data_IF_942096090019
#
_entry.id   IF_942096090019
#
_cell.length_a   1.000
_cell.length_b   1.000
_cell.length_c   1.000
_cell.angle_alpha   90.00
_cell.angle_beta   90.00
_cell.angle_gamma   90.00
#
_symmetry.space_group_name_H-M   'P 1'
#
loop_
_entity.id
_entity.type
_entity.pdbx_description
1 polymer ?
#
# COMPACT_ATOMS: atom_id res chain seq x y z
N UNK A 1 -0.27 -38.43 -9.96
CA UNK A 1 -1.02 -38.33 -8.36
C UNK A 1 -2.28 -37.27 -9.07
N UNK A 2 -3.47 -37.35 -9.25
CA UNK A 2 -4.34 -36.88 -9.24
C UNK A 2 -4.91 -35.69 -8.48
N UNK A 3 -4.80 -34.07 -8.67
CA UNK A 3 -5.25 -33.10 -8.36
C UNK A 3 -6.51 -33.85 -7.47
N UNK A 4 -6.77 -33.05 -5.91
CA UNK A 4 -8.49 -33.67 -5.51
C UNK A 4 -9.20 -32.12 -6.23
N UNK A 5 -10.49 -32.46 -6.18
CA UNK A 5 -11.61 -31.49 -7.03
C UNK A 5 -11.46 -30.03 -6.56
N UNK A 6 -11.17 -30.15 -5.12
CA UNK A 6 -11.26 -28.47 -4.85
C UNK A 6 -10.25 -28.06 -5.24
N UNK A 7 -8.69 -28.40 -5.54
CA UNK A 7 -7.55 -28.04 -5.58
C UNK A 7 -7.67 -27.85 -7.23
N UNK A 8 -8.10 -28.74 -7.93
CA UNK A 8 -8.43 -28.05 -9.11
C UNK A 8 -9.01 -27.09 -9.57
N UNK A 9 -10.74 -27.08 -8.72
CA UNK A 9 -11.46 -25.60 -8.95
C UNK A 9 -10.62 -24.64 -8.40
N UNK A 10 -10.08 -24.94 -7.06
CA UNK A 10 -9.29 -23.51 -6.81
C UNK A 10 -8.08 -22.85 -7.35
N UNK A 11 -7.31 -23.70 -8.32
CA UNK A 11 -6.55 -23.65 -9.47
C UNK A 11 -6.86 -22.63 -10.64
N UNK A 12 -7.98 -23.64 -11.08
CA UNK A 12 -8.69 -22.98 -12.12
C UNK A 12 -9.54 -21.35 -12.25
N UNK A 13 -10.23 -21.17 -10.99
CA UNK A 13 -10.67 -20.01 -10.51
C UNK A 13 -9.55 -19.17 -10.41
N UNK A 14 -8.28 -19.43 -9.73
CA UNK A 14 -7.19 -18.13 -9.44
C UNK A 14 -6.76 -18.27 -11.19
N UNK A 15 -6.37 -18.77 -11.85
CA UNK A 15 -6.25 -18.56 -13.24
C UNK A 15 -7.25 -17.59 -14.14
N UNK A 16 -8.38 -17.82 -13.98
CA UNK A 16 -9.75 -17.05 -14.57
C UNK A 16 -9.46 -15.57 -13.98
N UNK A 17 -8.88 -15.33 -12.67
CA UNK A 17 -8.81 -14.44 -11.62
C UNK A 17 -7.55 -13.47 -12.39
N UNK A 18 -6.64 -14.50 -12.67
CA UNK A 18 -5.41 -13.42 -12.96
C UNK A 18 -5.50 -12.90 -14.86
N UNK A 19 -6.07 -13.72 -15.63
CA UNK A 19 -6.60 -13.34 -16.79
C UNK A 19 -7.29 -11.91 -16.57
N UNK A 20 -8.53 -12.08 -15.92
CA UNK A 20 -9.35 -10.65 -15.60
C UNK A 20 -8.41 -9.60 -15.08
N UNK A 21 -7.26 -9.65 -14.03
CA UNK A 21 -6.39 -8.64 -13.42
C UNK A 21 -5.25 -8.16 -14.85
N UNK A 22 -4.97 -9.29 -14.92
CA UNK A 22 -4.14 -8.88 -16.49
C UNK A 22 -5.11 -8.51 -17.63
N UNK A 23 -6.21 -8.37 -18.07
CA UNK A 23 -6.72 -7.70 -18.52
C UNK A 23 -6.80 -5.82 -17.99
N UNK A 24 -7.14 -5.90 -16.90
CA UNK A 24 -7.58 -4.53 -15.51
C UNK A 24 -6.19 -3.96 -15.74
N UNK A 25 -5.07 -4.12 -15.59
CA UNK A 25 -3.93 -3.81 -15.26
C UNK A 25 -3.13 -3.39 -17.12
N UNK A 26 -4.26 -3.87 -17.83
CA UNK A 26 -3.49 -3.28 -19.50
C UNK A 26 -4.36 -2.39 -19.37
N UNK A 27 -5.43 -1.98 -18.84
CA UNK A 27 -5.93 -0.80 -19.12
C UNK A 27 -5.79 0.27 -18.37
N UNK A 28 -5.30 0.42 -17.36
CA UNK A 28 -4.97 1.27 -16.39
C UNK A 28 -4.02 2.14 -17.11
N UNK A 29 -4.02 3.58 -16.90
CA UNK A 29 -3.73 4.35 -17.45
C UNK A 29 -2.14 4.97 -16.97
N UNK A 30 -1.33 3.51 -16.10
CA UNK A 30 -0.21 3.96 -15.54
C UNK A 30 0.93 3.03 -16.31
N UNK A 31 2.38 3.46 -15.85
CA UNK A 31 3.46 2.91 -16.53
C UNK A 31 4.36 2.33 -15.25
N UNK A 32 5.36 1.64 -15.32
CA UNK A 32 4.17 0.18 -15.23
C UNK A 32 2.87 -0.36 -14.51
N UNK A 33 2.10 -1.04 -14.94
CA UNK A 33 1.01 -0.81 -14.22
C UNK A 33 1.05 -2.20 -13.08
N UNK A 34 1.88 -2.83 -12.85
CA UNK A 34 2.19 -3.96 -12.32
C UNK A 34 2.93 -3.39 -10.90
N UNK A 35 4.07 -2.63 -11.10
CA UNK A 35 4.69 -1.30 -9.49
C UNK A 35 3.60 -0.82 -9.48
N UNK A 36 3.02 0.31 -10.23
CA UNK A 36 1.67 1.03 -9.52
C UNK A 36 0.85 0.71 -8.91
N UNK A 37 0.05 -1.08 -9.12
CA UNK A 37 -0.47 -1.82 -8.11
C UNK A 37 0.26 -2.09 -6.62
N UNK A 38 1.54 -2.66 -7.21
CA UNK A 38 2.07 -2.95 -5.78
C UNK A 38 2.07 -1.59 -4.84
N UNK A 39 2.99 -0.64 -5.36
CA UNK A 39 3.20 0.72 -4.07
C UNK A 39 2.09 0.82 -3.82
N UNK A 40 0.54 1.06 -4.49
CA UNK A 40 -0.46 1.38 -4.17
C UNK A 40 -1.02 0.37 -3.03
N UNK A 41 -0.82 -0.45 -2.95
CA UNK A 41 -1.17 -2.16 -2.58
C UNK A 41 -0.44 -1.86 -0.54
N UNK A 42 0.71 -1.54 -0.55
CA UNK A 42 1.42 -0.91 0.47
C UNK A 42 0.82 0.42 1.17
N UNK A 43 0.33 1.70 0.39
CA UNK A 43 -0.13 2.67 0.53
C UNK A 43 -1.61 2.18 1.15
N UNK A 44 -2.19 1.27 0.43
CA UNK A 44 -3.28 1.04 1.27
C UNK A 44 -3.30 0.68 2.42
N UNK A 45 -2.28 -0.51 2.50
CA UNK A 45 -2.28 -1.54 3.60
C UNK A 45 -2.24 -0.39 4.84
N UNK A 46 -0.70 0.42 4.84
CA UNK A 46 -0.69 1.13 5.76
C UNK A 46 -2.04 2.00 6.06
N UNK A 47 -2.32 2.85 4.98
CA UNK A 47 -3.29 3.86 5.29
C UNK A 47 -4.63 3.19 6.44
N UNK A 48 -5.03 1.77 5.62
CA UNK A 48 -6.15 1.00 6.28
C UNK A 48 -5.90 0.62 7.70
N UNK A 49 -4.55 0.34 8.10
CA UNK A 49 -3.82 -0.48 9.35
C UNK A 49 -3.30 0.65 10.23
N UNK A 50 -3.00 2.10 10.34
CA UNK A 50 -2.41 2.71 11.50
C UNK A 50 -3.67 3.81 11.09
N UNK A 51 -4.66 3.79 11.15
CA UNK A 51 -5.91 5.19 11.51
C UNK A 51 -5.47 5.79 12.70
N UNK A 52 -5.30 6.82 13.13
CA UNK A 52 -5.18 7.73 13.92
C UNK A 52 -6.33 7.23 15.58
N UNK A 53 -7.33 7.49 14.70
CA UNK A 53 -9.13 7.40 15.22
C UNK A 53 -9.38 5.96 16.33
N UNK A 54 -8.21 4.71 15.24
CA UNK A 54 -8.55 3.09 15.90
C UNK A 54 -7.41 3.09 16.92
N UNK A 55 -6.20 3.97 17.11
CA UNK A 55 -5.76 3.61 19.03
C UNK A 55 -6.47 4.21 19.84
N UNK A 56 -6.09 3.15 20.75
CA UNK A 56 -7.15 3.34 22.28
C UNK A 56 -6.34 3.72 22.91
N UNK A 57 -6.59 4.71 24.32
CA UNK A 57 -5.94 5.10 25.12
C UNK A 57 -4.91 4.04 26.11
N UNK A 58 -3.69 4.10 25.34
CA UNK A 58 -2.84 3.00 26.10
C UNK A 58 -1.83 2.04 24.86
N UNK A 59 -2.71 2.16 23.73
CA UNK A 59 -1.85 1.13 22.59
C UNK A 59 -0.68 2.04 22.46
N UNK A 60 0.34 1.21 22.14
CA UNK A 60 1.74 1.90 21.75
C UNK A 60 2.03 1.59 20.41
N UNK A 61 1.51 2.63 19.57
CA UNK A 61 1.68 2.54 18.04
C UNK A 61 2.99 3.61 17.47
N UNK A 62 3.35 3.05 16.87
CA UNK A 62 4.97 4.20 16.96
C UNK A 62 4.22 5.07 15.80
N UNK A 63 3.74 5.25 15.10
CA UNK A 63 3.32 5.84 13.67
C UNK A 63 1.90 5.70 13.29
N UNK A 64 1.03 7.28 12.95
CA UNK A 64 -0.55 6.78 12.71
C UNK A 64 -0.62 7.65 11.71
N UNK A 65 -1.74 7.67 10.75
CA UNK A 65 -2.53 8.49 9.97
C UNK A 65 -3.23 9.21 10.60
N UNK A 66 -2.67 10.80 10.26
CA UNK A 66 -3.16 12.18 11.22
C UNK A 66 -4.99 12.41 10.73
N UNK A 67 -5.72 12.35 11.42
CA UNK A 67 -7.42 12.57 11.25
C UNK A 67 -7.50 13.36 9.97
N UNK A 68 -8.45 13.27 8.78
CA UNK A 68 -8.86 13.69 8.24
C UNK A 68 -7.83 13.74 6.72
N UNK A 69 -6.83 13.18 6.98
CA UNK A 69 -6.29 12.61 5.64
C UNK A 69 -6.87 11.70 5.18
N UNK A 70 -7.09 11.94 3.57
CA UNK A 70 -7.71 11.02 2.56
C UNK A 70 -6.81 9.96 1.89
N UNK A 71 -6.85 8.51 1.68
CA UNK A 71 -6.32 7.62 0.74
C UNK A 71 -6.28 8.38 -0.56
N UNK A 72 -7.23 8.98 -0.87
CA UNK A 72 -6.87 9.55 -2.40
C UNK A 72 -5.47 11.14 -2.59
N UNK A 73 -5.67 11.50 -1.21
CA UNK A 73 -4.36 12.81 -1.25
C UNK A 73 -3.33 12.23 -1.15
N UNK A 74 -3.37 11.01 -0.67
CA UNK A 74 -1.86 10.22 -0.25
C UNK A 74 -1.75 9.75 -2.22
N UNK A 75 -2.80 9.38 -2.33
CA UNK A 75 -2.69 9.37 -4.18
C UNK A 75 -2.29 9.69 -4.92
N UNK A 76 -2.74 11.35 -4.55
CA UNK A 76 -2.43 12.34 -5.36
C UNK A 76 -1.03 12.76 -5.77
N UNK A 77 -0.55 12.93 -4.41
CA UNK A 77 0.54 13.30 -3.61
C UNK A 77 1.64 12.47 -4.79
N UNK A 78 1.44 10.75 -4.15
CA UNK A 78 2.48 9.77 -4.85
C UNK A 78 2.31 9.85 -6.27
N UNK A 79 1.49 10.12 -6.66
CA UNK A 79 1.41 10.06 -8.22
C UNK A 79 1.99 11.55 -9.22
N UNK A 80 2.13 12.50 -8.30
CA UNK A 80 3.68 13.82 -8.42
C UNK A 80 5.08 13.05 -8.26
N UNK A 81 4.94 12.07 -7.19
CA UNK A 81 6.25 11.84 -7.32
C UNK A 81 6.79 10.80 -7.18
N UNK A 82 6.07 9.91 -7.91
CA UNK A 82 6.68 8.56 -7.66
C UNK A 82 8.06 8.29 -8.43
N UNK A 83 8.38 9.45 -9.72
CA UNK A 83 9.61 9.62 -10.34
C UNK A 83 10.50 9.58 -9.74
N UNK A 84 10.43 10.61 -8.66
CA UNK A 84 11.18 11.21 -7.62
C UNK A 84 12.31 9.74 -6.63
N UNK A 85 11.48 8.76 -6.34
CA UNK A 85 11.30 7.68 -5.57
C UNK A 85 12.34 6.61 -5.86
N UNK A 86 12.72 6.96 -6.61
CA UNK A 86 14.33 5.38 -7.63
C UNK A 86 13.24 4.33 -7.29
N UNK A 87 11.82 4.38 -7.62
CA UNK A 87 11.40 2.99 -7.27
C UNK A 87 11.20 2.10 -8.65
N UNK A 88 12.05 0.96 -8.46
CA UNK A 88 11.88 -0.26 -9.46
C UNK A 88 11.49 -1.49 -8.76
N UNK A 89 11.38 -2.38 -10.13
CA UNK A 89 11.02 -3.46 -9.71
C UNK A 89 12.17 -5.01 -9.41
N UNK A 90 13.12 -4.29 -9.74
CA UNK A 90 13.94 -5.27 -9.13
C UNK A 90 14.51 -5.12 -7.28
N UNK A 91 13.70 -4.21 -6.83
CA UNK A 91 13.45 -3.72 -5.35
C UNK A 91 12.71 -4.89 -4.75
N UNK A 92 12.83 -5.60 -3.69
CA UNK A 92 12.67 -5.94 -2.76
C UNK A 92 11.28 -5.99 -2.04
N UNK A 93 10.19 -6.53 -1.77
CA UNK A 93 8.83 -5.95 -1.41
C UNK A 93 9.41 -4.85 0.08
N UNK A 94 10.15 -5.36 0.86
CA UNK A 94 11.34 -4.71 2.09
C UNK A 94 11.42 -3.57 1.73
N UNK A 95 12.37 -3.73 0.78
CA UNK A 95 12.86 -2.13 -0.08
C UNK A 95 12.09 -1.35 0.10
N UNK A 96 10.75 -1.71 -0.92
CA UNK A 96 9.51 -0.83 -1.65
C UNK A 96 8.59 -0.02 -0.42
N UNK A 97 8.43 -1.34 0.83
CA UNK A 97 7.97 -0.51 1.74
C UNK A 97 8.39 0.41 2.35
N UNK A 98 9.89 0.48 2.82
CA UNK A 98 10.58 1.32 3.83
C UNK A 98 10.36 2.55 2.87
N UNK A 99 10.89 2.87 1.53
CA UNK A 99 10.94 3.91 0.11
C UNK A 99 9.38 4.44 0.89
N UNK A 100 8.71 3.69 0.85
CA UNK A 100 6.93 4.24 0.84
C UNK A 100 6.57 4.88 1.99
N UNK A 101 6.81 4.01 3.43
CA UNK A 101 6.97 4.52 4.80
C UNK A 101 8.00 5.99 4.95
N UNK A 102 8.96 5.89 4.58
CA UNK A 102 9.65 7.08 5.00
C UNK A 102 8.80 8.25 3.83
N UNK A 103 8.34 8.36 2.68
CA UNK A 103 8.01 8.98 1.67
C UNK A 103 6.70 9.30 2.54
N UNK A 104 5.89 9.32 3.17
CA UNK A 104 4.62 9.01 3.78
C UNK A 104 4.86 10.06 4.89
N UNK A 105 5.97 9.58 5.54
CA UNK A 105 6.42 10.27 7.03
C UNK A 105 6.72 11.96 6.34
N UNK A 106 7.95 12.02 5.19
CA UNK A 106 8.37 13.21 4.87
C UNK A 106 6.89 14.04 4.47
N UNK A 107 6.24 13.56 4.02
CA UNK A 107 4.90 14.30 2.93
C UNK A 107 3.39 14.71 4.78
N UNK A 108 3.97 14.05 5.76
CA UNK A 108 3.11 14.35 6.71
C UNK A 108 1.90 13.09 6.57
N UNK A 109 1.69 12.19 6.19
CA UNK A 109 0.73 11.29 6.27
C UNK A 109 1.43 10.43 6.73
N UNK A 110 1.94 9.74 7.81
CA UNK A 110 2.29 9.52 8.64
C UNK A 110 3.29 10.00 9.77
N UNK A 111 2.92 9.84 10.96
CA UNK A 111 3.07 10.78 11.75
C UNK A 111 3.47 10.14 12.84
N UNK A 112 4.97 9.82 13.66
CA UNK A 112 5.40 9.32 15.01
C UNK A 112 4.59 9.95 16.22
N UNK A 113 4.05 8.98 16.52
CA UNK A 113 3.43 9.33 18.15
C UNK A 113 4.51 9.53 19.24
N UNK A 114 5.47 9.15 18.76
CA UNK A 114 6.51 8.99 20.14
C UNK A 114 7.35 10.72 20.87
N UNK A 115 7.02 11.79 19.97
CA UNK A 115 7.21 12.82 20.10
C UNK A 115 5.61 13.67 20.85
N UNK A 116 6.26 13.75 22.23
CA UNK A 116 4.77 14.65 22.98
C UNK A 116 4.38 15.50 22.34
N UNK A 117 4.20 16.42 21.39
CA UNK A 117 3.74 17.29 20.78
C UNK A 117 2.05 16.71 19.89
N UNK A 118 1.43 15.80 19.93
CA UNK A 118 0.13 15.33 19.39
C UNK A 118 -0.77 15.20 20.44
N UNK A 119 -0.74 14.62 21.94
CA UNK A 119 -1.61 14.53 22.27
C UNK A 119 -1.98 15.51 23.31
N UNK A 120 -2.06 17.22 22.50
CA UNK A 120 -2.77 17.85 23.44
C UNK A 120 -4.22 18.12 22.74
#
# INVERSE_FOLDING_TARGET
MSLDLQEQTRRDDSFIKLLSINEQLSEIGLFPALGWVWTFDIIKDIFDNNQFKDIAQGDYVDEAIPDGVTLKQIFDKFYEDIETLDINMDQGGEILEEVIRDWMRENDFLVALDDDGWLE
#
